data_IF_785617539723
#
_entry.id   IF_785617539723
#
_cell.length_a   1.000
_cell.length_b   1.000
_cell.length_c   1.000
_cell.angle_alpha   90.00
_cell.angle_beta   90.00
_cell.angle_gamma   90.00
#
_symmetry.space_group_name_H-M   'P 1'
#
loop_
_entity.id
_entity.type
_entity.pdbx_description
1 polymer ?
#
# COMPACT_ATOMS: atom_id res chain seq x y z
N UNK A 1 -5.17 -5.32 9.81
CA UNK A 1 -3.98 -5.26 9.93
C UNK A 1 -4.14 -4.10 11.56
N UNK A 2 -4.63 -3.21 11.28
CA UNK A 2 -4.69 -2.32 12.15
C UNK A 2 -5.44 -2.27 13.63
N UNK A 3 -6.72 -3.41 13.34
CA UNK A 3 -7.26 -3.37 14.52
C UNK A 3 -7.26 -4.93 15.91
N UNK A 4 -5.53 -4.88 15.51
CA UNK A 4 -4.70 -6.48 15.92
C UNK A 4 -5.06 -6.22 17.68
N UNK A 5 -5.59 -4.81 18.14
CA UNK A 5 -5.54 -4.99 19.69
C UNK A 5 -7.35 -5.74 19.87
N UNK A 6 -8.27 -5.87 19.34
CA UNK A 6 -9.75 -6.61 19.54
C UNK A 6 -9.54 -8.15 19.44
N UNK A 7 -7.97 -8.48 19.08
CA UNK A 7 -7.56 -10.36 18.83
C UNK A 7 -8.30 -10.75 20.52
N UNK A 8 -7.21 -9.82 21.43
CA UNK A 8 -8.10 -10.40 22.96
C UNK A 8 -9.42 -10.88 23.12
N UNK A 9 -9.93 -9.81 23.33
CA UNK A 9 -11.40 -9.81 22.96
C UNK A 9 -11.92 -10.93 22.34
N UNK A 10 -11.90 -10.95 20.83
CA UNK A 10 -12.05 -12.16 20.14
C UNK A 10 -11.81 -13.78 20.93
N UNK A 11 -10.71 -13.68 21.52
CA UNK A 11 -10.41 -14.96 21.90
C UNK A 11 -11.12 -15.16 23.34
N UNK A 12 -11.25 -14.20 24.19
CA UNK A 12 -12.18 -14.13 24.80
C UNK A 12 -13.37 -14.68 24.75
N UNK A 13 -14.41 -14.29 23.61
CA UNK A 13 -15.73 -14.35 23.16
C UNK A 13 -15.39 -16.00 22.58
N UNK A 14 -14.71 -16.09 22.33
CA UNK A 14 -14.25 -18.03 21.27
C UNK A 14 -15.05 -17.17 19.74
N UNK A 15 -14.73 -16.42 19.32
CA UNK A 15 -14.89 -15.37 17.75
C UNK A 15 -13.47 -15.70 17.21
N UNK A 16 -13.83 -16.10 16.07
CA UNK A 16 -12.51 -16.37 14.79
C UNK A 16 -12.78 -15.20 14.51
N UNK A 17 -11.10 -15.06 14.33
CA UNK A 17 -10.83 -13.45 14.52
C UNK A 17 -10.18 -13.91 12.61
N UNK A 18 -10.41 -13.21 11.29
CA UNK A 18 -9.67 -13.09 10.11
C UNK A 18 -9.08 -11.39 10.43
N UNK A 19 -7.99 -11.71 9.86
CA UNK A 19 -6.92 -10.56 9.49
C UNK A 19 -7.22 -10.19 7.73
N UNK A 20 -7.40 -9.27 7.61
CA UNK A 20 -7.51 -8.79 6.16
C UNK A 20 -6.40 -8.25 5.90
N UNK A 21 -5.51 -8.17 5.17
CA UNK A 21 -4.31 -7.30 4.42
C UNK A 21 -4.68 -6.54 3.35
N UNK A 22 -4.98 -5.64 3.18
CA UNK A 22 -5.01 -4.94 1.91
C UNK A 22 -3.76 -4.67 0.78
N UNK A 23 -2.21 -4.82 1.50
CA UNK A 23 -1.17 -5.28 1.07
C UNK A 23 -1.24 -6.23 0.43
N UNK A 24 -0.48 -6.63 -1.16
CA UNK A 24 0.00 -8.16 -1.54
C UNK A 24 0.41 -9.12 -0.29
N UNK A 25 0.43 -10.35 -0.97
CA UNK A 25 1.38 -11.33 -0.59
C UNK A 25 2.81 -11.43 -0.06
N UNK A 26 3.49 -10.20 -1.21
CA UNK A 26 5.08 -9.95 -1.12
C UNK A 26 5.39 -9.41 0.58
N UNK A 27 4.45 -8.41 0.44
CA UNK A 27 4.80 -7.77 1.26
C UNK A 27 4.95 -8.41 3.01
N UNK A 28 3.95 -9.15 3.09
CA UNK A 28 3.40 -9.74 4.21
C UNK A 28 4.61 -11.37 4.10
N UNK A 29 4.96 -12.21 3.02
CA UNK A 29 6.43 -13.17 2.88
C UNK A 29 7.75 -12.43 3.57
N UNK A 30 7.69 -11.05 2.90
CA UNK A 30 8.90 -10.49 3.84
C UNK A 30 8.57 -10.39 5.00
N UNK A 31 7.67 -9.73 5.38
CA UNK A 31 7.29 -9.86 6.97
C UNK A 31 7.43 -10.92 7.63
N UNK A 32 7.07 -12.07 7.53
CA UNK A 32 7.21 -13.55 8.04
C UNK A 32 8.87 -14.08 8.05
N UNK A 33 9.37 -13.48 6.79
CA UNK A 33 10.93 -14.12 6.51
C UNK A 33 11.44 -13.23 7.45
N UNK A 34 11.69 -12.12 7.79
CA UNK A 34 12.58 -11.46 8.36
C UNK A 34 12.05 -11.80 10.48
N UNK A 35 10.85 -12.05 10.32
CA UNK A 35 10.47 -12.34 11.55
C UNK A 35 11.57 -14.03 11.97
N UNK A 36 11.38 -14.92 11.02
CA UNK A 36 11.97 -15.74 11.28
C UNK A 36 13.48 -16.33 11.10
N UNK A 37 14.37 -15.29 10.65
CA UNK A 37 15.43 -14.69 10.13
C UNK A 37 15.99 -13.42 10.20
N UNK A 38 15.75 -12.79 11.15
CA UNK A 38 16.13 -11.23 11.90
C UNK A 38 17.56 -10.96 11.26
N UNK A 39 17.81 -9.35 10.92
CA UNK A 39 18.90 -9.13 10.28
C UNK A 39 20.02 -9.14 11.27
N UNK A 40 20.29 -9.79 11.73
CA UNK A 40 21.19 -9.64 13.23
C UNK A 40 22.80 -9.22 13.07
N UNK A 41 22.99 -8.64 11.90
CA UNK A 41 24.47 -8.86 11.14
C UNK A 41 24.60 -7.46 10.37
N UNK A 42 23.62 -6.72 10.31
CA UNK A 42 23.76 -5.94 8.99
C UNK A 42 23.78 -4.20 9.55
N UNK A 43 24.18 -3.39 9.12
CA UNK A 43 24.90 -1.96 9.94
C UNK A 43 23.51 -1.64 8.70
N UNK A 44 22.18 -1.44 9.42
CA UNK A 44 21.05 -0.86 8.80
C UNK A 44 20.84 1.16 9.04
N UNK A 45 22.38 1.54 9.32
CA UNK A 45 22.45 2.56 9.59
C UNK A 45 22.80 3.68 8.21
N UNK A 46 23.19 2.74 7.25
CA UNK A 46 23.26 2.92 5.49
C UNK A 46 21.55 2.57 5.05
N UNK A 47 21.22 3.38 4.72
CA UNK A 47 20.09 3.29 4.18
C UNK A 47 20.04 2.99 2.49
N UNK A 48 21.33 3.23 1.49
CA UNK A 48 21.77 2.48 0.37
C UNK A 48 22.08 0.75 0.66
N UNK A 49 22.46 0.38 1.72
CA UNK A 49 22.58 -1.06 2.22
C UNK A 49 21.73 -2.07 1.67
N UNK A 50 22.30 -2.81 0.57
CA UNK A 50 21.91 -4.05 -0.08
C UNK A 50 21.67 -5.00 1.16
N UNK A 51 20.15 -5.35 1.41
CA UNK A 51 19.68 -6.43 2.09
C UNK A 51 19.03 -7.76 0.87
N UNK A 52 19.52 -8.74 1.22
CA UNK A 52 19.19 -9.84 0.74
C UNK A 52 17.97 -10.75 1.53
N UNK A 53 17.13 -10.84 0.77
CA UNK A 53 15.74 -11.69 1.12
C UNK A 53 16.25 -12.96 0.71
N UNK A 54 17.23 -13.67 0.83
CA UNK A 54 17.06 -14.69 0.03
C UNK A 54 16.19 -16.70 0.61
N UNK A 55 15.99 -16.56 1.69
CA UNK A 55 14.51 -17.02 2.24
C UNK A 55 13.01 -16.47 1.20
N UNK A 56 13.12 -16.06 0.54
CA UNK A 56 11.94 -15.45 -0.12
C UNK A 56 11.95 -15.99 -1.48
N UNK A 57 10.84 -16.55 -2.33
CA UNK A 57 10.73 -16.91 -3.56
C UNK A 57 11.55 -15.59 -4.15
N UNK A 58 11.63 -16.06 -5.37
CA UNK A 58 12.63 -15.54 -6.30
C UNK A 58 14.44 -14.31 -6.08
N UNK A 59 14.60 -14.26 -4.20
CA UNK A 59 15.77 -14.37 -3.55
C UNK A 59 16.07 -12.73 -3.88
N UNK A 60 14.97 -11.94 -3.47
CA UNK A 60 15.05 -10.10 -3.80
C UNK A 60 16.10 -9.60 -3.00
N UNK A 61 16.82 -8.76 -3.52
CA UNK A 61 17.75 -7.39 -2.94
C UNK A 61 16.81 -6.25 -3.10
N UNK A 62 17.21 -5.58 -2.01
CA UNK A 62 16.61 -4.67 -2.09
C UNK A 62 17.70 -3.24 -1.12
N UNK A 63 17.46 -2.32 -1.43
CA UNK A 63 18.11 -1.24 -0.92
C UNK A 63 17.81 -1.10 1.15
N UNK A 64 18.47 -0.74 2.21
CA UNK A 64 17.43 -1.12 3.07
C UNK A 64 16.11 0.18 3.49
N UNK A 65 16.73 1.16 2.50
CA UNK A 65 15.44 2.12 2.61
C UNK A 65 13.90 1.44 2.20
N UNK A 66 13.86 1.12 0.99
CA UNK A 66 12.71 0.07 0.58
C UNK A 66 11.86 -0.70 1.63
N UNK A 67 12.47 -1.13 2.43
CA UNK A 67 12.92 -2.66 3.66
C UNK A 67 11.69 -1.51 4.38
N UNK A 68 12.59 -0.51 4.75
CA UNK A 68 12.40 0.28 6.00
C UNK A 68 10.77 0.61 6.37
N UNK A 69 10.01 0.61 5.72
CA UNK A 69 8.49 0.72 5.44
C UNK A 69 7.68 -0.31 6.27
N UNK A 70 8.40 -1.81 5.74
CA UNK A 70 7.77 -3.15 6.25
C UNK A 70 8.65 -3.18 7.34
N UNK A 71 9.65 -2.66 7.54
CA UNK A 71 10.64 -3.12 8.87
C UNK A 71 11.00 -2.41 9.86
N UNK A 72 10.19 -1.29 9.50
CA UNK A 72 10.36 -0.50 11.03
C UNK A 72 9.98 -1.08 12.05
N UNK A 73 8.77 -1.86 12.17
CA UNK A 73 8.17 -2.90 13.13
C UNK A 73 9.33 -4.17 13.69
N UNK A 74 10.93 -4.10 13.28
CA UNK A 74 11.56 -4.93 13.85
C UNK A 74 12.62 -3.92 14.39
N UNK A 75 13.42 -3.57 13.64
CA UNK A 75 14.57 -2.26 13.30
C UNK A 75 14.73 -0.46 13.70
N UNK A 76 13.66 -0.04 13.71
CA UNK A 76 13.20 0.70 14.42
C UNK A 76 13.18 0.86 15.70
N UNK A 77 14.27 1.07 16.63
CA UNK A 77 14.17 1.05 18.13
C UNK A 77 13.65 2.47 18.49
N UNK A 78 12.85 2.77 19.14
CA UNK A 78 12.50 4.28 19.68
C UNK A 78 11.59 5.07 19.37
N UNK A 79 10.27 4.14 18.58
CA UNK A 79 9.19 5.35 17.89
C UNK A 79 8.20 4.55 18.78
N UNK A 80 7.15 5.20 19.76
CA UNK A 80 6.00 4.59 19.87
C UNK A 80 4.97 3.92 18.87
N UNK A 81 4.97 4.61 17.79
CA UNK A 81 4.54 4.31 16.49
C UNK A 81 4.99 2.43 16.26
N UNK A 82 6.56 2.48 15.94
CA UNK A 82 6.80 1.46 15.28
C UNK A 82 6.29 0.37 16.68
N UNK A 83 6.74 0.26 17.83
CA UNK A 83 6.24 -0.43 18.53
C UNK A 83 4.71 -1.06 18.93
N UNK A 84 3.91 0.06 18.76
CA UNK A 84 2.61 -0.62 17.89
C UNK A 84 2.39 -1.13 17.06
N UNK A 85 3.27 -0.89 15.84
CA UNK A 85 3.24 -1.75 14.67
C UNK A 85 3.65 -3.62 14.74
N UNK A 86 4.80 -3.23 15.81
CA UNK A 86 5.11 -4.91 15.91
C UNK A 86 4.06 -5.77 16.61
N UNK A 87 4.08 -5.16 17.67
CA UNK A 87 3.07 -6.12 18.23
C UNK A 87 1.70 -6.14 17.68
N UNK A 88 1.21 -5.19 16.67
CA UNK A 88 0.20 -5.36 15.45
C UNK A 88 0.61 -6.13 14.53
N UNK A 89 1.44 -6.40 13.88
CA UNK A 89 2.19 -7.64 13.13
C UNK A 89 1.85 -8.86 13.56
N UNK A 90 2.47 -9.22 15.07
CA UNK A 90 2.70 -10.70 15.51
C UNK A 90 1.40 -10.93 15.52
N UNK A 91 0.38 -9.99 16.40
CA UNK A 91 -1.24 -10.66 16.76
C UNK A 91 -2.39 -10.70 15.31
N UNK A 92 -2.07 -9.80 14.68
CA UNK A 92 -2.24 -10.03 13.17
C UNK A 92 -1.95 -11.80 12.78
N UNK A 93 -0.80 -12.29 12.94
CA UNK A 93 -0.14 -13.77 12.25
C UNK A 93 -0.89 -14.62 13.46
N UNK A 94 -1.04 -14.28 14.59
CA UNK A 94 -1.32 -15.34 15.07
C UNK A 94 -3.65 -15.54 15.05
N UNK A 95 -3.76 -14.46 14.46
CA UNK A 95 -5.40 -14.62 13.95
C UNK A 95 -5.76 -16.11 13.34
N UNK A 96 -6.72 -16.31 13.25
CA UNK A 96 -7.76 -17.63 13.33
C UNK A 96 -7.09 -17.84 11.55
N UNK A 97 -7.39 -17.09 11.01
CA UNK A 97 -6.74 -16.86 9.52
C UNK A 97 -6.82 -15.06 8.82
N UNK A 98 -5.75 -15.65 7.50
CA UNK A 98 -5.00 -14.31 6.77
C UNK A 98 -5.90 -14.36 5.75
N UNK A 99 -6.27 -13.68 5.03
CA UNK A 99 -6.89 -12.81 3.98
C UNK A 99 -6.29 -12.21 3.45
N UNK A 100 -5.71 -11.83 1.62
CA UNK A 100 -5.22 -11.27 1.01
C UNK A 100 -5.93 -10.56 -0.16
N UNK A 101 -5.92 -9.57 -0.32
CA UNK A 101 -6.47 -8.62 -1.58
C UNK A 101 -5.06 -9.32 -2.45
N UNK A 102 -5.45 -10.20 -3.00
CA UNK A 102 -4.73 -11.02 -4.12
C UNK A 102 -4.80 -10.95 -5.31
N UNK A 103 -4.24 -11.06 -6.46
CA UNK A 103 -3.91 -10.99 -7.94
C UNK A 103 -2.91 -12.29 -8.23
N UNK A 104 -3.56 -12.73 -8.87
CA UNK A 104 -2.90 -14.43 -9.23
C UNK A 104 -1.66 -14.64 -9.67
N UNK A 105 -1.54 -14.06 -10.81
CA UNK A 105 -0.67 -13.69 -11.95
C UNK A 105 0.49 -13.16 -11.76
N UNK A 106 0.52 -12.08 -10.44
CA UNK A 106 1.41 -11.33 -10.09
C UNK A 106 2.32 -11.69 -9.27
N UNK A 107 1.51 -12.43 -8.23
CA UNK A 107 2.11 -12.55 -6.87
C UNK A 107 2.02 -14.63 -6.57
N UNK A 108 1.62 -15.12 -7.05
CA UNK A 108 1.71 -16.47 -6.85
C UNK A 108 2.36 -17.06 -6.06
N UNK A 109 3.93 -16.83 -5.95
CA UNK A 109 4.95 -17.57 -5.37
C UNK A 109 5.33 -17.04 -3.82
N UNK A 110 4.97 -15.75 -3.99
CA UNK A 110 4.91 -14.95 -2.59
C UNK A 110 3.89 -15.45 -1.67
N UNK A 111 2.43 -15.81 -2.26
CA UNK A 111 1.36 -16.41 -1.38
C UNK A 111 1.90 -17.69 -0.87
N UNK A 112 2.08 -19.03 -1.69
CA UNK A 112 2.73 -20.35 -1.84
C UNK A 112 3.46 -20.16 -0.34
N UNK A 113 4.80 -19.33 -0.19
CA UNK A 113 5.64 -19.08 0.21
C UNK A 113 4.52 -18.32 2.16
N UNK A 114 3.76 -17.59 1.76
CA UNK A 114 3.13 -17.15 3.12
C UNK A 114 2.11 -18.83 3.39
N UNK A 115 1.69 -19.32 2.84
CA UNK A 115 1.06 -20.72 2.61
C UNK A 115 2.06 -21.37 3.45
N UNK A 116 3.35 -21.84 3.46
CA UNK A 116 4.15 -22.63 3.80
C UNK A 116 4.56 -22.42 5.46
N UNK A 117 4.65 -20.76 5.71
CA UNK A 117 5.28 -20.05 6.68
C UNK A 117 3.93 -19.93 7.39
N UNK A 118 2.82 -20.19 7.16
CA UNK A 118 1.52 -19.54 8.19
C UNK A 118 0.63 -20.80 8.25
N UNK A 119 0.86 -21.86 7.29
CA UNK A 119 0.01 -23.06 7.76
C UNK A 119 -1.16 -22.77 6.25
N UNK A 120 -1.28 -24.02 5.24
CA UNK A 120 -2.20 -23.66 4.43
C UNK A 120 -3.90 -23.21 4.20
N UNK A 121 -4.14 -24.29 6.16
CA UNK A 121 -5.37 -23.85 6.16
C UNK A 121 -5.76 -22.69 7.16
N UNK A 122 -4.90 -21.70 6.58
CA UNK A 122 -5.03 -19.95 8.07
C UNK A 122 -5.04 -19.26 6.83
N UNK A 123 -4.74 -19.79 5.32
CA UNK A 123 -4.47 -18.25 4.18
C UNK A 123 -5.38 -18.38 3.44
N UNK A 124 -5.86 -17.46 2.76
CA UNK A 124 -7.16 -17.42 1.91
C UNK A 124 -6.69 -15.89 0.99
N UNK A 125 -7.11 -16.87 -0.33
CA UNK A 125 -6.91 -15.46 -1.86
C UNK A 125 -8.33 -14.19 -1.57
N UNK A 126 -8.85 -13.28 -1.52
CA UNK A 126 -9.88 -12.77 -2.03
C UNK A 126 -9.73 -11.82 -3.32
N UNK A 127 -10.11 -12.68 -4.49
CA UNK A 127 -9.90 -11.84 -5.85
C UNK A 127 -10.01 -9.85 -5.99
N UNK A 128 -9.07 -9.33 -6.17
CA UNK A 128 -9.43 -7.90 -6.41
C UNK A 128 -10.86 -7.15 -5.95
N UNK A 129 -11.33 -6.38 -4.96
CA UNK A 129 -12.32 -6.13 -4.59
C UNK A 129 -12.59 -5.04 -5.59
N UNK A 130 -13.82 -5.47 -6.51
CA UNK A 130 -13.87 -4.67 -7.41
C UNK A 130 -15.10 -3.16 -6.49
N UNK A 131 -14.68 -2.27 -7.16
CA UNK A 131 -15.75 -1.13 -6.48
C UNK A 131 -16.84 -1.08 -6.72
N UNK A 132 -18.20 -2.23 -6.68
CA UNK A 132 -19.56 -2.19 -6.33
C UNK A 132 -20.46 -1.24 -7.32
N UNK A 133 -21.12 -0.94 -8.44
CA UNK A 133 -21.67 0.02 -8.96
C UNK A 133 -22.49 0.87 -7.93
N UNK A 134 -22.82 0.40 -6.37
CA UNK A 134 -23.69 1.43 -5.69
C UNK A 134 -22.27 2.28 -4.79
N UNK A 135 -20.88 1.46 -4.87
CA UNK A 135 -20.09 2.75 -4.40
C UNK A 135 -19.50 4.17 -5.05
N UNK A 136 -20.61 3.86 -6.63
CA UNK A 136 -20.20 5.13 -7.23
C UNK A 136 -21.13 6.58 -6.34
N UNK A 137 -22.77 6.06 -5.61
CA UNK A 137 -23.47 6.57 -5.04
C UNK A 137 -23.78 6.71 -3.62
N UNK A 138 -22.67 6.03 -2.50
CA UNK A 138 -22.82 5.94 -1.28
C UNK A 138 -21.51 6.50 -0.65
N UNK A 139 -21.40 7.48 -0.47
CA UNK A 139 -21.00 8.11 1.22
C UNK A 139 -19.75 7.64 1.72
N UNK A 140 -18.59 7.57 1.21
CA UNK A 140 -17.34 7.33 2.23
C UNK A 140 -17.64 8.51 2.81
N UNK A 141 -17.71 8.09 4.04
CA UNK A 141 -17.57 9.62 5.64
C UNK A 141 -16.04 9.79 4.87
N UNK A 142 -15.58 11.25 4.85
CA UNK A 142 -14.76 12.02 4.33
C UNK A 142 -15.10 12.70 3.58
N UNK A 143 -16.00 14.08 3.80
CA UNK A 143 -16.38 15.40 3.36
C UNK A 143 -16.21 15.17 1.60
N UNK A 144 -17.15 15.03 1.27
CA UNK A 144 -17.23 15.38 -0.40
C UNK A 144 -17.33 16.64 -0.73
N UNK A 145 -15.84 17.21 -0.73
CA UNK A 145 -15.73 18.20 -1.53
C UNK A 145 -16.53 18.19 -2.59
N UNK A 146 -17.76 19.19 -2.52
CA UNK A 146 -18.91 19.47 -3.41
C UNK A 146 -18.05 19.53 -4.55
N UNK A 147 -18.49 18.69 -5.60
CA UNK A 147 -18.17 18.94 -7.50
C UNK A 147 -16.56 18.74 -7.32
N UNK A 148 -16.01 17.81 -7.58
CA UNK A 148 -15.29 17.12 -8.76
C UNK A 148 -16.29 17.43 -9.52
N UNK A 149 -16.26 18.05 -10.65
CA UNK A 149 -17.56 18.17 -12.26
C UNK A 149 -16.96 16.77 -12.73
N UNK A 150 -17.74 16.43 -13.02
CA UNK A 150 -18.04 15.11 -14.06
C UNK A 150 -16.77 15.21 -14.95
N UNK A 151 -15.58 14.43 -14.66
CA UNK A 151 -14.68 14.47 -15.81
C UNK A 151 -15.26 13.56 -16.61
N UNK A 152 -16.03 12.65 -17.17
CA UNK A 152 -16.43 11.90 -18.14
C UNK A 152 -16.77 12.54 -19.36
N UNK A 153 -17.04 13.77 -19.55
CA UNK A 153 -17.12 14.61 -20.81
C UNK A 153 -15.73 15.36 -21.43
N UNK A 154 -15.25 15.46 -20.29
CA UNK A 154 -13.39 15.45 -20.94
C UNK A 154 -12.89 14.28 -21.44
N UNK A 155 -12.76 12.97 -20.71
CA UNK A 155 -12.29 11.89 -20.89
C UNK A 155 -12.69 11.44 -22.44
N UNK A 156 -13.98 11.38 -22.70
CA UNK A 156 -14.58 11.58 -23.85
C UNK A 156 -14.01 12.23 -24.91
N UNK A 157 -13.55 13.37 -25.25
CA UNK A 157 -12.47 13.83 -25.95
C UNK A 157 -11.34 13.08 -26.60
N UNK A 158 -10.78 12.70 -25.67
CA UNK A 158 -9.80 12.04 -25.58
C UNK A 158 -9.27 10.92 -26.09
N UNK A 159 -8.53 10.40 -27.04
CA UNK A 159 -8.42 9.13 -27.37
C UNK A 159 -7.53 7.91 -26.18
N UNK A 160 -8.32 6.77 -27.27
CA UNK A 160 -8.10 5.44 -25.82
C UNK A 160 -6.68 5.37 -25.47
N UNK A 161 -6.23 5.43 -24.28
CA UNK A 161 -5.35 5.00 -23.45
C UNK A 161 -3.88 5.87 -23.84
N UNK A 162 -4.37 7.26 -24.37
CA UNK A 162 -3.79 8.53 -24.14
C UNK A 162 -3.32 9.29 -23.27
N UNK A 163 -4.49 9.44 -22.31
CA UNK A 163 -4.83 10.47 -20.57
C UNK A 163 -3.79 9.49 -19.73
N UNK A 164 -2.57 9.66 -19.21
CA UNK A 164 -1.68 9.75 -17.71
C UNK A 164 -3.04 10.22 -16.50
N UNK A 165 -3.22 8.84 -15.57
CA UNK A 165 -3.46 9.33 -13.77
C UNK A 165 -2.43 9.28 -13.65
N UNK A 166 -2.31 10.59 -12.66
CA UNK A 166 -1.26 10.33 -11.74
C UNK A 166 -1.96 10.69 -10.56
N UNK A 167 -1.34 10.13 -9.70
CA UNK A 167 -2.16 9.86 -7.71
C UNK A 167 -0.57 9.54 -7.03
N UNK A 168 -0.29 10.37 -5.63
CA UNK A 168 0.31 9.39 -4.68
C UNK A 168 -0.14 9.15 -3.74
N UNK A 169 -1.53 8.46 -3.86
CA UNK A 169 -2.45 8.25 -2.72
C UNK A 169 -2.85 9.04 -1.73
N UNK A 170 -3.70 8.85 -0.77
CA UNK A 170 -4.11 9.24 0.47
C UNK A 170 -3.20 10.04 1.49
N UNK A 171 -2.01 9.21 1.19
CA UNK A 171 -1.30 9.34 2.54
C UNK A 171 -0.34 11.16 1.95
N UNK A 172 0.76 10.55 0.75
CA UNK A 172 1.78 11.84 0.54
C UNK A 172 0.92 13.07 0.06
N UNK A 173 2.16 13.73 0.25
CA UNK A 173 1.79 15.38 0.06
C UNK A 173 3.23 16.07 -0.55
N UNK A 174 3.13 16.49 -1.67
CA UNK A 174 3.95 16.95 -2.51
C UNK A 174 4.51 18.06 -2.21
N UNK A 175 5.76 18.40 -1.97
CA UNK A 175 6.22 19.90 -1.95
C UNK A 175 6.49 20.78 -3.32
N UNK A 176 6.60 22.27 -3.08
CA UNK A 176 6.03 22.70 -4.92
C UNK A 176 7.32 22.45 -5.59
N UNK A 177 8.40 22.45 -5.16
CA UNK A 177 9.06 21.91 -6.49
C UNK A 177 9.34 20.58 -6.97
N UNK A 178 8.33 19.33 -5.98
CA UNK A 178 8.21 18.37 -6.98
C UNK A 178 7.02 18.29 -7.48
N UNK A 179 6.25 19.50 -7.56
CA UNK A 179 4.84 19.57 -8.31
C UNK A 179 5.01 20.60 -9.16
N UNK A 180 5.90 21.28 -9.03
CA UNK A 180 6.75 21.95 -10.60
C UNK A 180 7.23 21.29 -11.61
N UNK A 181 8.17 20.47 -10.93
CA UNK A 181 8.97 19.46 -11.90
C UNK A 181 8.00 18.17 -12.31
N UNK A 182 7.18 17.37 -12.00
CA UNK A 182 6.70 16.33 -12.29
C UNK A 182 5.86 17.28 -13.63
N UNK A 183 4.80 18.23 -13.14
CA UNK A 183 4.22 18.97 -13.93
C UNK A 183 5.19 19.78 -15.38
N UNK A 184 6.21 20.21 -15.35
CA UNK A 184 7.01 20.57 -16.18
C UNK A 184 7.31 19.62 -17.15
N UNK A 185 7.72 18.19 -16.63
CA UNK A 185 7.70 17.15 -17.48
C UNK A 185 6.52 16.42 -18.19
N UNK A 186 5.62 16.55 -17.45
CA UNK A 186 4.09 16.20 -18.33
C UNK A 186 3.68 16.96 -19.21
N UNK A 187 4.35 18.24 -19.34
CA UNK A 187 3.88 19.74 -20.18
C UNK A 187 5.12 19.05 -21.55
N UNK A 188 5.99 18.80 -20.87
CA UNK A 188 7.11 18.58 -22.26
C UNK A 188 6.64 17.77 -23.04
N UNK A 189 6.38 16.60 -22.55
CA UNK A 189 6.29 15.07 -23.09
C UNK A 189 4.42 15.45 -24.09
N UNK A 190 4.02 16.58 -23.91
CA UNK A 190 3.04 16.64 -24.26
C UNK A 190 1.42 15.68 -24.30
N UNK A 191 1.73 15.03 -23.04
CA UNK A 191 0.47 14.13 -22.29
C UNK A 191 -0.29 14.97 -22.04
N UNK A 192 -1.65 14.38 -22.03
CA UNK A 192 -2.94 14.70 -21.46
C UNK A 192 -2.93 13.87 -20.56
N UNK A 193 -2.91 14.78 -19.32
CA UNK A 193 -2.86 13.97 -17.75
C UNK A 193 -4.14 14.32 -16.73
N UNK A 194 -4.52 13.60 -15.79
CA UNK A 194 -5.57 13.53 -14.75
C UNK A 194 -4.61 14.05 -13.78
N UNK A 195 -4.25 14.92 -12.99
CA UNK A 195 -3.46 14.49 -11.20
C UNK A 195 -4.43 15.08 -10.21
N UNK A 196 -4.37 14.13 -9.48
CA UNK A 196 -4.90 14.35 -8.41
C UNK A 196 -3.64 14.63 -7.21
N UNK A 197 -3.64 16.10 -7.05
CA UNK A 197 -2.58 17.04 -6.25
C UNK A 197 -3.40 17.08 -5.06
N UNK A 198 -2.45 17.52 -3.79
CA UNK A 198 -3.28 17.79 -2.34
C UNK A 198 -2.09 19.39 -2.24
N UNK A 199 -2.72 20.44 -1.75
CA UNK A 199 -2.37 21.27 -1.23
C UNK A 199 -1.67 21.33 0.28
N UNK A 200 -0.56 21.45 0.99
CA UNK A 200 -0.66 21.78 2.12
C UNK A 200 -1.19 22.75 2.35
N UNK A 201 -2.44 22.33 3.22
CA UNK A 201 -3.42 23.45 4.11
C UNK A 201 -4.50 23.80 3.45
N UNK A 202 -4.71 23.07 2.22
CA UNK A 202 -6.81 23.54 1.64
C UNK A 202 -6.64 22.05 0.37
N UNK A 203 -7.79 22.01 0.84
CA UNK A 203 -8.44 20.58 0.07
C UNK A 203 -9.08 21.44 -1.65
N UNK A 204 -7.67 21.63 -2.53
CA UNK A 204 -7.99 22.09 -3.54
C UNK A 204 -7.64 21.25 -4.85
N UNK A 205 -8.88 21.01 -5.29
CA UNK A 205 -8.52 20.49 -6.54
C UNK A 205 -8.18 21.53 -7.50
N UNK A 206 -6.98 21.08 -8.19
CA UNK A 206 -6.85 21.79 -9.34
C UNK A 206 -6.69 21.22 -10.62
N UNK A 207 -7.20 21.50 -11.37
CA UNK A 207 -7.61 20.65 -13.14
C UNK A 207 -6.48 21.67 -13.96
N UNK A 208 -5.30 21.06 -14.23
CA UNK A 208 -4.52 21.56 -14.56
C UNK A 208 -4.76 20.63 -16.00
N UNK A 209 -5.40 21.52 -16.66
CA UNK A 209 -5.52 21.54 -18.55
C UNK A 209 -4.50 22.18 -18.82
N UNK A 210 -3.41 21.59 -19.99
CA UNK A 210 -2.47 22.32 -20.70
C UNK A 210 -2.91 23.09 -21.21
N UNK A 211 -2.27 24.56 -20.93
CA UNK A 211 -2.97 25.63 -21.93
C UNK A 211 -2.15 25.65 -23.08
N UNK A 212 -3.10 24.97 -24.08
CA UNK A 212 -2.24 25.36 -25.48
C UNK A 212 -2.43 26.48 -25.93
N UNK A 213 -1.25 26.97 -26.09
CA UNK A 213 -1.22 28.67 -26.97
C UNK A 213 -1.81 28.35 -28.74
#
# INVERSE_FOLDING_TARGET
MFMWWTHQLACQLGIRQFMFSSSGAMAMSIIYSLRQYPLENDDLNDPNRLISLFRIPNSLIYPWWQLQFLCSTHYMERDPISEFLKDGVLVNMASFGLMFNWFSELERVYFDHVMEEAGPDRVWAVDPLQPTEDDSSAKRSGSRPELASDISPWLDTCEDRTVVYVCFGSQAVLNNNQIEEITSRLEKNRAKFLWCVKEAQKDTWREITARYH
#
